data_IF_817836684129
#
_entry.id   IF_817836684129
#
_cell.length_a   1.000
_cell.length_b   1.000
_cell.length_c   1.000
_cell.angle_alpha   90.00
_cell.angle_beta   90.00
_cell.angle_gamma   90.00
#
_symmetry.space_group_name_H-M   'P 1'
#
loop_
_entity.id
_entity.type
_entity.pdbx_description
1 polymer ?
#
# COMPACT_ATOMS: atom_id res chain seq x y z
N UNK A 1 11.34 9.59 -21.66
CA UNK A 1 11.03 8.55 -22.12
C UNK A 1 11.23 7.24 -20.47
N UNK A 2 10.37 6.98 -20.13
CA UNK A 2 8.86 6.65 -20.62
C UNK A 2 7.58 7.17 -19.56
N UNK A 3 6.86 8.14 -20.25
CA UNK A 3 5.90 8.41 -19.14
C UNK A 3 5.24 7.19 -19.23
N UNK A 4 4.92 6.40 -18.03
CA UNK A 4 3.69 5.45 -17.60
C UNK A 4 2.74 6.18 -17.33
N UNK A 5 1.72 6.45 -18.53
CA UNK A 5 0.34 7.13 -18.37
C UNK A 5 -0.18 5.95 -18.20
N UNK A 6 -0.57 5.39 -17.33
CA UNK A 6 -1.18 3.98 -16.99
C UNK A 6 -2.73 4.66 -16.80
N UNK A 7 -3.64 4.69 -17.76
CA UNK A 7 -4.99 4.42 -18.24
C UNK A 7 -5.81 4.03 -16.83
N UNK A 8 -6.46 3.76 -16.10
CA UNK A 8 -6.64 3.36 -15.21
C UNK A 8 -7.81 2.97 -15.09
N UNK A 9 -8.19 1.15 -14.91
CA UNK A 9 -9.50 0.59 -15.60
C UNK A 9 -10.47 1.82 -14.26
N UNK A 10 -12.06 1.69 -15.02
CA UNK A 10 -13.06 2.98 -14.43
C UNK A 10 -13.10 2.02 -13.60
N UNK A 11 -13.34 0.99 -12.94
CA UNK A 11 -13.17 0.51 -11.82
C UNK A 11 -12.52 0.59 -10.71
N UNK A 12 -10.82 0.72 -10.91
CA UNK A 12 -9.81 1.13 -10.11
C UNK A 12 -10.18 2.81 -9.54
N UNK A 13 -10.67 3.71 -10.77
CA UNK A 13 -11.46 4.94 -9.95
C UNK A 13 -12.18 5.13 -9.37
N UNK A 14 -12.93 4.51 -9.27
CA UNK A 14 -14.28 4.58 -8.30
C UNK A 14 -13.81 4.25 -7.02
N UNK A 15 -13.06 3.15 -6.90
CA UNK A 15 -12.22 2.57 -5.33
C UNK A 15 -11.50 3.60 -4.87
N UNK A 16 -10.77 4.00 -5.66
CA UNK A 16 -9.63 5.34 -5.71
C UNK A 16 -9.98 6.33 -5.18
N UNK A 17 -11.08 7.39 -5.75
CA UNK A 17 -11.66 8.38 -5.31
C UNK A 17 -12.49 8.24 -3.97
N UNK A 18 -13.21 7.38 -3.79
CA UNK A 18 -13.80 6.99 -2.15
C UNK A 18 -12.68 6.28 -1.57
N UNK A 19 -11.80 5.63 -1.40
CA UNK A 19 -10.42 5.79 -0.61
C UNK A 19 -10.02 7.73 -0.12
N UNK A 20 -9.86 8.06 -1.20
CA UNK A 20 -9.63 9.32 -1.28
C UNK A 20 -10.68 10.10 -0.17
N UNK A 21 -12.04 10.23 -0.45
CA UNK A 21 -12.88 10.71 0.37
C UNK A 21 -13.21 10.65 1.78
N UNK A 22 -12.83 9.36 1.86
CA UNK A 22 -13.14 8.37 3.48
C UNK A 22 -11.54 8.84 3.70
N UNK A 23 -10.79 8.93 3.37
CA UNK A 23 -9.50 9.24 4.01
C UNK A 23 -9.26 11.00 4.69
N UNK A 24 -9.57 11.40 3.71
CA UNK A 24 -9.92 13.06 3.77
C UNK A 24 -10.87 13.22 4.76
N UNK A 25 -11.81 12.92 5.18
CA UNK A 25 -13.33 13.30 5.99
C UNK A 25 -12.42 12.66 7.24
N UNK A 26 -11.70 11.46 7.82
CA UNK A 26 -10.87 10.84 8.46
C UNK A 26 -9.86 11.65 9.04
N UNK A 27 -8.96 12.38 8.26
CA UNK A 27 -7.60 12.93 8.71
C UNK A 27 -7.26 13.90 8.06
N UNK A 28 -7.53 15.09 8.67
CA UNK A 28 -7.77 16.46 8.27
C UNK A 28 -6.35 17.10 8.16
N UNK A 29 -5.16 16.86 9.42
CA UNK A 29 -4.37 17.32 9.13
C UNK A 29 -3.32 16.58 8.49
N UNK A 30 -1.89 17.23 8.26
CA UNK A 30 -0.74 16.11 7.86
C UNK A 30 -0.63 15.10 8.66
N UNK A 31 0.01 14.41 8.45
CA UNK A 31 0.72 13.24 9.92
C UNK A 31 0.85 11.55 9.17
N UNK A 32 1.47 11.18 10.21
CA UNK A 32 1.09 9.58 10.05
C UNK A 32 0.07 9.06 11.27
N UNK A 33 -0.94 8.53 10.91
CA UNK A 33 -2.29 8.01 11.50
C UNK A 33 -2.00 6.25 11.46
N UNK A 34 -2.03 6.18 13.28
CA UNK A 34 -2.53 4.85 13.35
C UNK A 34 -4.24 4.54 13.25
N UNK A 35 -4.38 3.52 13.14
CA UNK A 35 -6.25 3.13 12.98
C UNK A 35 -6.29 2.20 14.25
N UNK A 36 -7.81 2.05 14.27
CA UNK A 36 -8.58 1.08 14.71
C UNK A 36 -8.19 -0.90 14.22
N UNK A 37 -7.76 -0.50 13.04
CA UNK A 37 -7.25 -1.89 12.65
C UNK A 37 -5.51 -1.96 12.56
N UNK A 38 -4.55 -2.24 13.71
CA UNK A 38 -3.63 -2.04 14.33
C UNK A 38 -2.13 -2.73 13.11
N UNK A 39 -2.73 -3.42 11.91
CA UNK A 39 -1.79 -2.85 10.82
C UNK A 39 -1.86 -2.41 9.79
N UNK A 40 -3.14 -0.92 9.94
CA UNK A 40 -3.33 0.21 8.92
C UNK A 40 -3.16 0.97 9.35
N UNK A 41 -2.57 1.74 8.69
CA UNK A 41 -1.61 3.07 9.04
C UNK A 41 -2.40 4.47 7.65
N UNK A 42 -2.48 5.67 7.66
CA UNK A 42 -1.94 6.36 7.03
C UNK A 42 -1.46 7.51 7.10
N UNK A 43 -1.03 7.95 6.29
CA UNK A 43 0.12 9.02 6.21
C UNK A 43 -0.60 10.18 5.00
N UNK A 44 -0.50 11.25 5.33
CA UNK A 44 -0.95 12.13 4.69
C UNK A 44 0.23 13.12 4.74
N UNK A 45 0.33 14.14 3.54
CA UNK A 45 1.09 15.34 3.34
C UNK A 45 0.34 16.43 2.73
N UNK A 46 0.75 17.71 3.01
CA UNK A 46 -0.25 18.56 2.27
C UNK A 46 1.09 19.53 1.67
N UNK A 47 2.62 19.16 1.82
CA UNK A 47 3.70 19.96 0.98
C UNK A 47 4.55 18.41 0.36
N UNK A 48 5.41 18.97 -0.91
CA UNK A 48 6.24 18.43 -0.58
C UNK A 48 7.47 18.22 -0.01
N UNK A 49 8.00 16.56 0.47
CA UNK A 49 9.04 16.47 1.67
C UNK A 49 10.68 16.24 0.75
N UNK A 50 11.38 16.94 2.20
CA UNK A 50 12.71 16.51 1.64
C UNK A 50 13.00 14.90 1.70
N UNK A 51 13.99 14.79 1.28
CA UNK A 51 14.65 13.66 1.39
C UNK A 51 15.06 12.84 2.85
N UNK A 52 14.26 11.69 3.26
CA UNK A 52 13.91 11.50 5.03
C UNK A 52 14.74 9.83 4.30
N UNK A 53 16.08 9.08 4.86
CA UNK A 53 16.44 8.42 5.41
C UNK A 53 15.50 7.41 6.58
N UNK A 54 15.14 6.39 6.21
CA UNK A 54 14.32 5.62 7.52
C UNK A 54 14.38 3.56 6.64
N UNK A 55 14.53 2.91 7.74
CA UNK A 55 14.24 1.65 7.89
C UNK A 55 12.61 1.22 7.49
N UNK A 56 12.75 0.92 6.52
CA UNK A 56 11.07 0.09 6.17
C UNK A 56 11.18 -0.82 6.65
N UNK A 57 10.29 -1.18 7.59
CA UNK A 57 9.60 -3.10 7.86
C UNK A 57 8.60 -3.26 6.67
N UNK A 58 8.58 -4.59 6.74
CA UNK A 58 7.76 -5.11 5.69
C UNK A 58 6.51 -4.77 5.49
N UNK A 59 5.78 -4.10 4.68
CA UNK A 59 4.64 -3.37 4.17
C UNK A 59 4.00 -3.97 3.02
N UNK A 60 2.86 -3.16 2.83
CA UNK A 60 2.00 -2.68 1.69
C UNK A 60 2.08 -1.54 1.54
N UNK A 61 2.67 -0.51 0.82
CA UNK A 61 2.08 0.81 0.99
C UNK A 61 1.40 1.26 -0.66
N UNK A 62 -0.10 1.55 -0.37
CA UNK A 62 -0.66 2.13 -1.93
C UNK A 62 -0.93 3.71 -1.57
N UNK A 63 -0.63 4.38 -2.98
CA UNK A 63 -0.58 5.89 -3.02
C UNK A 63 -1.92 5.69 -3.74
N UNK A 64 -2.76 6.52 -2.95
CA UNK A 64 -4.51 7.20 -3.48
C UNK A 64 -4.57 8.46 -4.11
N UNK A 65 -3.50 9.49 -3.57
CA UNK A 65 -3.23 10.58 -4.00
C UNK A 65 -1.53 11.47 -3.99
N UNK A 66 -1.33 12.13 -4.74
CA UNK A 66 0.03 12.43 -5.25
C UNK A 66 1.22 11.15 -5.61
N UNK A 67 2.29 11.75 -5.63
CA UNK A 67 3.00 10.55 -6.11
C UNK A 67 4.53 10.97 -4.80
N UNK A 68 5.44 9.90 -5.05
CA UNK A 68 6.44 9.66 -3.81
C UNK A 68 7.67 9.01 -4.60
N UNK A 69 8.84 9.51 -4.22
CA UNK A 69 10.24 8.75 -4.68
C UNK A 69 10.42 7.88 -3.79
N UNK A 70 11.16 6.67 -4.16
CA UNK A 70 11.60 5.68 -2.73
C UNK A 70 13.31 5.25 -3.55
N UNK A 71 14.10 5.71 -3.02
CA UNK A 71 15.98 4.93 -3.22
C UNK A 71 16.04 3.81 -2.45
N UNK A 72 16.82 2.56 -2.66
CA UNK A 72 16.70 1.55 -2.19
C UNK A 72 18.87 1.67 -2.95
N UNK A 73 19.84 1.72 -1.92
CA UNK A 73 21.03 1.74 -2.60
C UNK A 73 21.67 2.94 -3.76
N UNK A 74 21.45 2.51 -4.97
CA UNK A 74 21.77 3.10 -6.49
C UNK A 74 20.38 2.71 -6.72
N UNK A 75 19.06 2.25 -6.77
CA UNK A 75 17.86 2.13 -7.36
C UNK A 75 17.22 3.33 -6.50
N UNK A 76 16.20 4.01 -7.97
CA UNK A 76 15.53 5.07 -7.64
C UNK A 76 13.66 4.69 -8.10
N UNK A 77 12.76 4.38 -7.37
CA UNK A 77 11.64 4.37 -7.59
C UNK A 77 10.84 5.55 -7.51
N UNK A 78 10.20 5.80 -8.54
CA UNK A 78 8.90 6.98 -8.26
C UNK A 78 7.69 5.77 -8.72
N UNK A 79 6.75 6.78 -8.20
CA UNK A 79 5.56 5.88 -7.95
C UNK A 79 4.47 6.58 -7.75
N UNK A 80 3.43 6.44 -8.72
CA UNK A 80 2.03 7.37 -9.33
C UNK A 80 0.89 6.80 -8.17
N UNK A 81 -0.57 7.18 -7.97
CA UNK A 81 -1.73 6.78 -7.39
C UNK A 81 -1.99 5.35 -8.42
N UNK A 82 -2.36 4.56 -7.96
CA UNK A 82 -2.79 3.26 -8.45
C UNK A 82 -1.36 2.09 -8.67
N UNK A 83 -0.50 2.46 -8.15
CA UNK A 83 0.55 1.40 -7.50
C UNK A 83 1.17 1.46 -6.41
N UNK A 84 1.42 0.28 -5.96
CA UNK A 84 1.81 -0.22 -5.08
C UNK A 84 2.87 -0.44 -4.70
N UNK A 85 3.52 -0.53 -3.73
CA UNK A 85 5.17 -0.71 -2.95
C UNK A 85 4.97 -2.09 -2.08
N UNK A 86 5.74 -2.63 -2.30
CA UNK A 86 5.54 -4.00 -1.20
C UNK A 86 7.22 -4.07 -1.05
N UNK A 87 7.48 -3.72 0.42
CA UNK A 87 8.83 -4.01 0.94
C UNK A 87 8.87 -5.71 1.83
N UNK A 88 9.46 -6.50 1.61
CA UNK A 88 9.58 -7.45 1.49
C UNK A 88 10.37 -8.13 3.08
N UNK A 89 11.46 -7.15 3.19
CA UNK A 89 12.48 -7.41 4.30
C UNK A 89 12.89 -6.10 4.89
N UNK A 90 13.02 -5.68 5.84
CA UNK A 90 13.57 -4.68 6.71
C UNK A 90 14.89 -4.06 5.72
N UNK A 91 14.84 -2.79 4.93
CA UNK A 91 15.93 -2.49 4.31
C UNK A 91 15.75 -0.91 4.50
N UNK A 92 16.92 -0.21 4.37
CA UNK A 92 17.17 0.93 4.18
C UNK A 92 16.71 1.85 3.03
N UNK A 93 15.83 3.14 3.01
CA UNK A 93 15.24 3.69 1.91
C UNK A 93 15.59 4.96 2.29
N UNK A 94 16.01 5.84 1.33
CA UNK A 94 15.63 7.07 1.24
C UNK A 94 14.54 7.62 0.20
N UNK A 95 13.37 8.03 0.53
CA UNK A 95 12.11 8.77 0.37
C UNK A 95 11.92 10.38 0.42
N UNK A 96 11.01 10.57 -0.25
CA UNK A 96 10.38 12.08 -0.71
C UNK A 96 8.82 11.84 -1.57
N UNK A 97 8.03 12.84 -0.94
CA UNK A 97 6.98 12.86 -1.21
C UNK A 97 7.08 14.27 -2.28
N UNK A 98 7.22 13.69 -3.68
CA UNK A 98 7.30 14.61 -4.59
C UNK A 98 5.95 15.81 -4.97
N UNK A 99 4.68 15.04 -5.02
CA UNK A 99 3.79 16.11 -5.14
C UNK A 99 2.55 15.93 -3.96
N UNK A 100 2.50 17.12 -3.67
CA UNK A 100 1.12 16.79 -2.55
C UNK A 100 1.04 18.56 -2.37
N UNK A 101 -0.43 18.87 -2.29
CA UNK A 101 -1.06 20.29 -1.70
C UNK A 101 -1.78 20.25 -1.00
N UNK A 102 -2.42 21.54 -0.81
CA UNK A 102 -3.39 21.80 0.50
C UNK A 102 -5.03 20.80 -0.03
N UNK A 103 -4.78 21.34 -1.88
CA UNK A 103 -6.17 21.10 -2.34
C UNK A 103 -5.93 19.33 -2.79
N UNK A 104 -5.09 19.13 -2.98
CA UNK A 104 -4.89 17.25 -3.16
C UNK A 104 -3.26 16.89 -2.30
N UNK A 105 -3.88 16.69 -1.25
CA UNK A 105 -2.62 16.16 -0.46
C UNK A 105 -2.08 14.62 -0.83
N UNK A 106 -0.46 14.08 -0.75
CA UNK A 106 -0.19 12.81 -0.78
C UNK A 106 -1.09 12.10 0.16
N UNK A 107 -1.53 11.12 -0.04
CA UNK A 107 -2.54 9.85 0.62
C UNK A 107 -1.80 8.84 0.39
N UNK A 108 -1.44 8.10 1.32
CA UNK A 108 -0.93 6.64 1.35
C UNK A 108 -1.41 5.76 2.36
N UNK A 109 -1.68 4.62 2.28
CA UNK A 109 -2.01 3.58 3.31
C UNK A 109 -0.71 2.55 3.21
N UNK A 110 -0.50 2.48 4.30
CA UNK A 110 0.63 1.62 4.55
C UNK A 110 0.03 0.46 5.76
N UNK A 111 0.07 -0.77 5.36
CA UNK A 111 -0.40 -1.80 5.47
C UNK A 111 1.14 -2.88 6.14
N UNK A 112 0.99 -2.86 7.22
CA UNK A 112 2.45 -3.74 8.25
C UNK A 112 2.06 -5.28 7.93
N UNK A 113 2.86 -5.86 7.65
CA UNK A 113 2.99 -7.10 7.54
C UNK A 113 3.24 -7.84 8.78
N UNK A 114 2.96 -8.83 8.95
CA UNK A 114 3.58 -9.76 10.05
C UNK A 114 3.59 -11.22 9.72
N UNK A 115 4.96 -11.33 9.47
CA UNK A 115 5.80 -12.53 9.18
C UNK A 115 5.10 -13.49 9.59
N UNK A 116 4.34 -14.12 10.71
CA UNK A 116 3.78 -15.37 11.06
C UNK A 116 2.55 -15.43 10.33
N UNK A 117 1.53 -14.18 9.95
CA UNK A 117 0.63 -14.23 9.20
C UNK A 117 0.67 -14.72 7.56
N UNK A 118 2.08 -14.07 7.07
CA UNK A 118 2.22 -14.50 5.71
C UNK A 118 3.03 -15.94 5.57
N UNK A 119 3.36 -16.46 6.95
CA UNK A 119 3.92 -17.98 6.63
C UNK A 119 2.75 -18.95 6.96
N UNK A 120 1.75 -18.39 7.87
CA UNK A 120 0.22 -19.39 8.17
C UNK A 120 -0.43 -19.60 6.67
N UNK A 121 -0.07 -18.52 5.86
CA UNK A 121 -1.05 -18.13 4.68
C UNK A 121 -0.84 -19.38 3.68
N UNK A 122 0.54 -19.16 3.84
CA UNK A 122 1.90 -20.08 2.94
C UNK A 122 1.31 -21.45 2.90
N UNK A 123 1.41 -21.61 4.15
CA UNK A 123 1.25 -23.05 4.81
C UNK A 123 -0.08 -23.43 4.26
N UNK A 124 -1.32 -22.85 4.81
CA UNK A 124 -3.04 -23.34 4.40
C UNK A 124 -2.96 -23.60 2.88
N UNK A 125 -2.43 -22.40 1.80
CA UNK A 125 -2.72 -22.33 0.67
C UNK A 125 -1.36 -22.20 0.42
N UNK A 126 -0.49 -23.94 -0.41
CA UNK A 126 0.72 -24.39 -1.21
C UNK A 126 0.33 -23.14 -2.49
N UNK A 127 1.35 -21.78 -2.61
CA UNK A 127 1.25 -21.48 -3.78
C UNK A 127 2.33 -21.68 -4.22
N UNK A 128 2.19 -22.72 -5.68
CA UNK A 128 2.84 -23.22 -5.93
C UNK A 128 3.45 -21.87 -6.69
N UNK A 129 5.18 -21.81 -6.61
CA UNK A 129 6.01 -20.57 -7.63
C UNK A 129 6.25 -19.68 -6.14
N UNK A 130 6.47 -20.27 -5.23
CA UNK A 130 7.10 -18.69 -4.36
C UNK A 130 8.68 -19.05 -4.88
N UNK A 131 9.01 -17.93 -5.02
CA UNK A 131 10.63 -17.70 -5.42
C UNK A 131 11.39 -18.14 -4.30
N UNK A 132 12.60 -18.96 -4.46
CA UNK A 132 12.84 -19.65 -3.44
C UNK A 132 14.22 -18.23 -2.91
N UNK A 133 14.33 -17.37 -4.02
CA UNK A 133 15.23 -16.25 -3.01
C UNK A 133 14.56 -14.71 -2.99
N UNK A 134 14.25 -14.02 -2.58
CA UNK A 134 13.76 -13.03 -2.45
C UNK A 134 14.89 -11.94 -2.99
N UNK A 135 14.89 -12.04 -4.61
CA UNK A 135 15.93 -11.35 -5.43
C UNK A 135 15.63 -9.61 -5.18
N UNK A 136 14.99 -9.07 -4.85
CA UNK A 136 14.73 -7.11 -4.19
C UNK A 136 13.98 -7.28 -2.92
N UNK A 137 14.21 -6.57 -1.76
CA UNK A 137 13.73 -6.29 -0.81
C UNK A 137 12.18 -5.68 -0.58
N UNK A 138 12.21 -4.86 -2.01
CA UNK A 138 11.32 -3.73 -2.63
C UNK A 138 10.82 -4.15 -4.06
N UNK A 139 9.71 -4.36 -4.00
CA UNK A 139 9.27 -4.15 -5.38
C UNK A 139 8.09 -3.60 -5.68
N UNK A 140 8.02 -2.52 -6.66
CA UNK A 140 6.44 -1.71 -7.11
C UNK A 140 5.84 -2.43 -8.22
N UNK A 141 4.25 -2.62 -7.92
CA UNK A 141 3.63 -2.91 -8.81
C UNK A 141 2.43 -2.50 -9.38
N UNK A 142 1.59 -2.56 -10.40
CA UNK A 142 0.15 -1.81 -10.80
C UNK A 142 -0.36 -2.29 -10.22
N UNK A 143 -1.56 -1.85 -9.37
CA UNK A 143 -2.80 -2.02 -8.37
C UNK A 143 -3.79 -2.77 -9.10
N UNK A 144 -4.46 -3.49 -9.13
CA UNK A 144 -5.58 -4.13 -9.82
C UNK A 144 -6.72 -3.85 -8.85
N UNK A 145 -8.04 -3.60 -9.40
CA UNK A 145 -9.50 -3.18 -9.31
C UNK A 145 -9.74 -4.27 -7.66
N UNK A 146 -9.60 -6.00 -7.70
CA UNK A 146 -9.97 -6.49 -6.92
C UNK A 146 -8.61 -6.43 -5.40
N UNK A 147 -7.78 -5.46 -5.63
CA UNK A 147 -6.52 -5.54 -4.40
C UNK A 147 -7.46 -4.57 -4.06
N UNK A 148 -7.70 -3.34 -5.06
CA UNK A 148 -7.76 -1.93 -4.63
C UNK A 148 -9.13 -2.20 -3.77
N UNK A 149 -10.16 -2.75 -4.11
CA UNK A 149 -11.49 -2.88 -3.42
C UNK A 149 -11.38 -3.92 -1.88
N UNK A 150 -10.15 -4.50 -1.83
CA UNK A 150 -9.81 -4.90 -0.43
C UNK A 150 -9.65 -4.18 0.21
N UNK A 151 -8.77 -3.24 0.48
CA UNK A 151 -7.67 -2.18 0.80
C UNK A 151 -8.92 -0.82 1.25
N UNK A 152 -10.03 -0.73 0.24
CA UNK A 152 -10.99 0.35 0.34
C UNK A 152 -11.99 -0.48 1.12
N UNK A 153 -12.31 -1.76 1.52
CA UNK A 153 -13.07 -2.43 2.47
C UNK A 153 -12.36 -2.26 3.89
N UNK A 154 -11.00 -2.51 4.24
CA UNK A 154 -10.55 -2.10 5.41
C UNK A 154 -10.30 -0.58 5.98
N UNK A 155 -10.79 0.08 4.69
CA UNK A 155 -11.09 1.69 5.47
C UNK A 155 -12.15 1.77 5.55
N UNK A 156 -13.21 1.37 4.95
CA UNK A 156 -14.53 1.45 5.90
C UNK A 156 -14.92 1.08 6.64
N UNK A 157 -14.05 0.06 6.90
CA UNK A 157 -14.09 -0.48 8.58
C UNK A 157 -13.89 0.08 9.42
N UNK A 158 -13.12 1.51 9.20
CA UNK A 158 -12.76 2.71 9.94
C UNK A 158 -14.21 3.25 10.69
N UNK A 159 -15.71 3.46 9.65
CA UNK A 159 -16.55 4.26 9.99
C UNK A 159 -17.31 3.14 10.73
N UNK A 160 -16.85 1.26 10.46
CA UNK A 160 -17.88 0.75 11.60
C UNK A 160 -16.77 -0.01 12.56
N UNK A 161 -16.38 0.40 13.77
CA UNK A 161 -15.69 0.12 14.76
C UNK A 161 -16.20 -1.07 14.98
N UNK A 162 -17.23 -1.57 15.56
CA UNK A 162 -18.12 -2.95 15.69
C UNK A 162 -17.73 -4.00 15.12
N UNK A 163 -17.67 -3.43 14.01
CA UNK A 163 -17.26 -4.98 12.89
C UNK A 163 -15.73 -4.89 12.47
N UNK A 164 -15.08 -4.34 13.07
CA UNK A 164 -13.44 -3.90 12.72
C UNK A 164 -12.84 -5.85 13.50
N UNK A 165 -13.41 -6.27 14.82
CA UNK A 165 -12.81 -7.30 15.03
C UNK A 165 -13.04 -8.69 13.97
N UNK A 166 -14.37 -8.60 13.96
CA UNK A 166 -14.61 -9.73 12.88
C UNK A 166 -14.24 -9.69 11.89
N UNK A 167 -14.24 -8.48 11.10
CA UNK A 167 -14.00 -8.60 9.37
C UNK A 167 -13.10 -7.89 9.18
N UNK A 168 -11.58 -7.08 9.77
CA UNK A 168 -10.75 -6.76 9.27
C UNK A 168 -9.70 -7.96 9.37
N UNK A 169 -9.90 -9.12 9.94
CA UNK A 169 -8.91 -10.00 9.91
C UNK A 169 -9.29 -11.11 8.65
N UNK A 170 -10.15 -10.83 8.35
CA UNK A 170 -11.09 -11.67 6.70
C UNK A 170 -10.52 -10.76 5.53
N UNK A 171 -10.32 -9.73 5.76
CA UNK A 171 -10.27 -8.93 4.76
C UNK A 171 -8.56 -8.78 4.22
N UNK A 172 -7.74 -8.92 6.11
CA UNK A 172 -6.93 -8.78 5.53
C UNK A 172 -6.04 -10.07 4.90
N UNK A 173 -6.20 -11.04 5.16
CA UNK A 173 -6.48 -12.24 4.75
C UNK A 173 -6.41 -12.81 3.41
N UNK A 174 -7.43 -12.13 2.86
CA UNK A 174 -7.84 -11.61 1.49
C UNK A 174 -6.78 -10.92 0.81
N UNK A 175 -6.43 -10.04 1.32
CA UNK A 175 -5.06 -8.93 0.61
C UNK A 175 -3.85 -9.66 0.47
N UNK A 176 -3.66 -10.41 1.93
CA UNK A 176 -2.10 -11.24 1.64
C UNK A 176 -2.40 -12.06 0.58
N UNK A 177 -3.30 -13.09 0.49
CA UNK A 177 -3.53 -14.34 -0.82
C UNK A 177 -3.40 -13.84 -1.70
N UNK A 178 -4.22 -12.48 -1.94
CA UNK A 178 -4.01 -11.63 -3.57
C UNK A 178 -2.59 -11.15 -4.13
N UNK A 179 -1.89 -10.75 -3.06
CA UNK A 179 -0.40 -10.23 -3.17
C UNK A 179 0.59 -11.18 -3.62
N UNK A 180 0.29 -12.52 -2.66
CA UNK A 180 1.27 -14.23 -2.94
C UNK A 180 0.87 -14.81 -3.94
N UNK A 181 -0.67 -14.62 -4.47
CA UNK A 181 -1.01 -14.89 -5.87
C UNK A 181 -0.21 -14.25 -7.08
N UNK A 182 -0.49 -12.66 -6.88
CA UNK A 182 -0.06 -12.30 -8.14
C UNK A 182 1.59 -12.19 -8.18
N UNK A 183 1.94 -12.64 -7.24
CA UNK A 183 3.71 -13.00 -7.41
C UNK A 183 3.95 -14.19 -8.01
N UNK A 184 2.87 -15.08 -8.10
CA UNK A 184 3.36 -16.52 -8.66
C UNK A 184 2.79 -16.70 -10.29
N UNK A 185 2.04 -15.11 -10.90
CA UNK A 185 1.19 -15.17 -11.68
C UNK A 185 1.72 -14.47 -13.20
N UNK A 186 2.69 -13.48 -12.82
CA UNK A 186 3.70 -12.66 -13.66
C UNK A 186 5.02 -13.33 -14.49
N UNK A 187 5.10 -14.36 -15.25
CA UNK A 187 5.98 -15.03 -16.24
C UNK A 187 5.99 -13.87 -17.30
#
# INVERSE_FOLDING_TARGET
>A
MDTHNATSAPGTDVCRAEIIQLLTQRFAAPGVYETAIAPLHVIRCEVPSELIHALHRPALCVIVQGRKEVALGDEQYVYDPLSYLVVAVTVPVAGRVLEASGEAPYLCIRLDFEPAHIAQLIAEAPLNGVPDEPQRGLFLEPMDQPLLETVLRLVRLLDTPRDIGMLAPLALRELYYRLLRDNNGRR
#
